data_IF_508643575092
#
_entry.id   IF_508643575092
#
_cell.length_a   1.000
_cell.length_b   1.000
_cell.length_c   1.000
_cell.angle_alpha   90.00
_cell.angle_beta   90.00
_cell.angle_gamma   90.00
#
_symmetry.space_group_name_H-M   'P 1'
#
loop_
_entity.id
_entity.type
_entity.pdbx_description
1 polymer ?
#
# COMPACT_ATOMS: atom_id res chain seq x y z
N UNK A 1 -0.02 15.11 0.74
CA UNK A 1 0.07 16.72 -0.06
C UNK A 1 -0.81 17.96 0.93
N UNK A 2 -0.26 17.46 2.57
CA UNK A 2 -0.47 18.50 3.97
C UNK A 2 1.54 18.88 3.72
N UNK A 3 0.98 20.63 3.90
CA UNK A 3 2.18 20.45 4.82
C UNK A 3 2.56 20.05 5.89
N UNK A 4 3.70 19.50 6.60
CA UNK A 4 4.01 18.87 7.81
C UNK A 4 3.45 19.20 9.18
N UNK A 5 3.33 20.65 9.32
CA UNK A 5 2.60 20.99 10.59
C UNK A 5 0.98 21.04 10.27
N UNK A 6 0.51 21.07 9.32
CA UNK A 6 -0.78 21.17 9.01
C UNK A 6 -1.09 19.22 9.08
N UNK A 7 -0.50 18.60 8.51
CA UNK A 7 -0.70 17.25 8.69
C UNK A 7 -0.53 16.93 10.30
N UNK A 8 0.77 17.01 10.43
CA UNK A 8 0.66 17.06 12.49
C UNK A 8 -0.86 17.16 13.09
N UNK A 9 -0.78 18.47 12.97
CA UNK A 9 -2.22 18.88 13.64
C UNK A 9 -3.50 17.82 13.61
N UNK A 10 -3.91 17.62 12.16
CA UNK A 10 -5.00 17.32 11.56
C UNK A 10 -5.14 15.34 12.22
N UNK A 11 -3.95 14.98 12.16
CA UNK A 11 -3.95 13.62 12.81
C UNK A 11 -3.91 13.73 14.49
N UNK A 12 -3.44 14.58 14.99
CA UNK A 12 -3.70 14.65 16.60
C UNK A 12 -5.13 14.92 16.87
N UNK A 13 -5.73 16.12 16.28
CA UNK A 13 -7.04 16.10 16.81
C UNK A 13 -7.92 15.70 16.07
N UNK A 14 -7.99 14.59 14.46
CA UNK A 14 -9.19 13.83 13.89
C UNK A 14 -9.06 13.03 14.14
N UNK A 15 -7.85 12.17 14.62
CA UNK A 15 -7.23 10.76 14.10
C UNK A 15 -7.51 10.58 15.59
N UNK A 16 -6.35 11.06 16.43
CA UNK A 16 -6.40 10.92 18.01
C UNK A 16 -7.42 11.40 18.86
N UNK A 17 -7.78 12.24 18.80
CA UNK A 17 -8.82 13.14 19.26
C UNK A 17 -8.61 14.00 20.50
N UNK A 18 -6.69 14.30 20.44
CA UNK A 18 -6.76 15.57 21.21
C UNK A 18 -7.11 16.74 21.03
N UNK A 19 -7.34 17.18 22.69
CA UNK A 19 -7.78 18.99 22.38
C UNK A 19 -7.03 19.82 21.77
N UNK A 20 -7.32 21.09 20.98
CA UNK A 20 -6.26 22.22 20.77
C UNK A 20 -5.66 22.49 21.78
N UNK A 21 -5.88 22.43 22.88
CA UNK A 21 -4.94 23.15 23.85
C UNK A 21 -4.05 22.06 24.10
N UNK A 22 -3.74 20.41 23.82
CA UNK A 22 -3.13 19.61 24.46
C UNK A 22 -2.29 19.77 23.03
N UNK A 23 -2.65 19.83 22.04
CA UNK A 23 -2.08 20.03 20.91
C UNK A 23 -0.63 21.25 20.36
N UNK A 24 -1.23 22.37 21.14
CA UNK A 24 -0.82 24.14 21.05
C UNK A 24 0.64 23.61 22.30
N UNK A 25 0.44 22.71 22.80
CA UNK A 25 1.44 22.60 23.90
C UNK A 25 2.10 21.57 23.32
N UNK A 26 2.04 20.52 22.86
CA UNK A 26 3.12 19.76 22.49
C UNK A 26 3.50 20.46 21.12
N UNK A 27 3.19 21.34 20.26
CA UNK A 27 3.69 22.08 19.34
C UNK A 27 4.55 23.00 19.56
N UNK A 28 4.13 23.72 20.58
CA UNK A 28 4.91 24.67 21.21
C UNK A 28 4.34 26.10 20.53
N UNK A 29 2.84 26.22 20.39
CA UNK A 29 2.47 27.19 19.23
C UNK A 29 0.96 27.66 20.36
N UNK A 30 0.27 28.30 20.14
CA UNK A 30 -0.95 28.64 20.41
C UNK A 30 -2.28 27.75 19.67
N UNK A 31 -3.13 27.91 20.80
CA UNK A 31 -4.51 27.40 20.87
C UNK A 31 -5.29 27.81 18.77
N UNK A 32 -4.95 29.21 18.86
CA UNK A 32 -5.49 29.99 18.00
C UNK A 32 -4.80 29.14 16.59
N UNK A 33 -3.17 29.25 16.32
CA UNK A 33 -2.66 28.65 15.18
C UNK A 33 -2.93 27.40 14.98
N UNK A 34 -3.47 26.33 16.39
CA UNK A 34 -3.92 25.05 15.78
C UNK A 34 -4.77 24.72 15.14
N UNK A 35 -6.03 25.95 15.59
CA UNK A 35 -7.23 25.93 14.80
C UNK A 35 -7.33 26.41 13.49
N UNK A 36 -6.00 27.25 13.24
CA UNK A 36 -6.44 27.84 12.14
C UNK A 36 -5.71 26.66 10.92
N UNK A 37 -4.39 26.04 11.63
CA UNK A 37 -3.70 24.65 10.62
C UNK A 37 -4.94 23.70 10.14
N UNK A 38 -5.76 23.55 11.49
CA UNK A 38 -6.75 22.43 11.19
C UNK A 38 -7.72 23.18 10.16
N UNK A 39 -8.36 24.09 10.20
CA UNK A 39 -8.91 24.76 9.51
C UNK A 39 -8.42 24.68 7.67
N UNK A 40 -7.15 24.96 7.46
CA UNK A 40 -6.87 25.13 6.51
C UNK A 40 -6.35 23.41 5.96
N UNK A 41 -5.87 22.62 6.71
CA UNK A 41 -5.87 21.04 6.63
C UNK A 41 -6.99 20.79 5.76
N UNK A 42 -8.16 21.07 6.50
CA UNK A 42 -9.76 20.53 6.29
C UNK A 42 -9.70 20.71 4.61
N UNK A 43 -9.77 21.72 4.57
CA UNK A 43 -10.25 22.79 3.44
C UNK A 43 -9.13 22.15 2.17
N UNK A 44 -7.93 22.17 2.06
CA UNK A 44 -7.12 21.05 1.47
C UNK A 44 -7.37 20.15 0.84
N UNK A 45 -8.04 19.22 2.09
CA UNK A 45 -8.64 17.77 1.75
C UNK A 45 -9.57 18.05 0.98
N UNK A 46 -10.91 18.49 1.26
CA UNK A 46 -11.64 18.79 0.35
C UNK A 46 -11.56 19.72 -1.05
N UNK A 47 -10.42 20.49 -1.00
CA UNK A 47 -10.16 20.91 -2.04
C UNK A 47 -9.73 19.32 -3.19
N UNK A 48 -8.83 18.98 -2.51
CA UNK A 48 -8.20 17.34 -2.84
C UNK A 48 -9.61 16.49 -3.47
N UNK A 49 -10.14 16.16 -2.81
CA UNK A 49 -11.56 15.67 -3.02
C UNK A 49 -12.58 15.45 -4.09
N UNK A 50 -12.35 17.17 -4.23
CA UNK A 50 -12.87 18.06 -5.70
C UNK A 50 -12.03 17.68 -6.44
N UNK A 51 -10.90 17.50 -6.84
CA UNK A 51 -10.25 17.66 -8.23
C UNK A 51 -10.26 16.56 -8.98
N UNK A 52 -10.71 16.64 -9.78
CA UNK A 52 -10.72 15.95 -10.79
C UNK A 52 -9.28 14.66 -10.86
N UNK A 53 -8.37 15.33 -10.62
CA UNK A 53 -6.57 14.52 -10.70
C UNK A 53 -6.65 13.87 -9.71
N UNK A 54 -7.77 13.66 -8.97
CA UNK A 54 -7.74 12.86 -7.81
C UNK A 54 -8.65 11.24 -7.93
N UNK A 55 -9.16 11.49 -9.58
CA UNK A 55 -9.37 9.77 -9.51
C UNK A 55 -7.79 9.41 -10.02
N UNK A 56 -7.44 8.42 -9.43
CA UNK A 56 -6.52 7.36 -9.66
C UNK A 56 -6.76 6.91 -11.05
N UNK A 57 -6.13 6.93 -12.31
CA UNK A 57 -6.33 7.05 -13.69
C UNK A 57 -6.46 5.02 -13.10
N UNK A 58 -7.82 4.81 -13.02
CA UNK A 58 -8.19 3.20 -13.23
C UNK A 58 -6.61 2.20 -13.64
N UNK A 59 -5.94 1.60 -12.94
CA UNK A 59 -5.34 0.54 -13.31
C UNK A 59 -5.25 0.32 -14.89
N UNK A 60 -4.84 0.07 -15.36
CA UNK A 60 -4.79 -0.56 -16.92
C UNK A 60 -4.65 -2.03 -16.04
N UNK A 61 -6.35 -2.32 -16.87
CA UNK A 61 -6.30 -3.71 -16.19
C UNK A 61 -5.64 -4.97 -17.03
N UNK A 62 -5.23 -4.67 -17.97
CA UNK A 62 -3.67 -5.32 -18.89
C UNK A 62 -3.10 -5.12 -18.11
N UNK A 63 -2.76 -3.99 -17.07
CA UNK A 63 -1.18 -3.49 -16.68
C UNK A 63 -1.33 -4.77 -15.22
N UNK A 64 -2.44 -4.94 -15.14
CA UNK A 64 -2.31 -6.20 -13.80
C UNK A 64 -2.44 -6.82 -13.94
N UNK A 65 -3.06 -7.77 -15.58
CA UNK A 65 -2.85 -9.19 -15.25
C UNK A 65 -1.58 -9.36 -15.93
N UNK A 66 -0.45 -8.37 -16.36
CA UNK A 66 0.21 -8.69 -16.78
C UNK A 66 1.83 -8.98 -15.69
N UNK A 67 0.95 -8.04 -14.45
CA UNK A 67 1.93 -8.04 -13.21
C UNK A 67 1.56 -9.77 -12.75
N UNK A 68 0.56 -9.95 -12.66
CA UNK A 68 -0.28 -11.13 -11.73
C UNK A 68 0.81 -12.36 -12.61
N UNK A 69 0.94 -12.50 -13.81
CA UNK A 69 1.35 -13.92 -14.64
C UNK A 69 2.71 -13.56 -14.81
N UNK A 70 3.68 -12.22 -14.99
CA UNK A 70 4.75 -12.41 -14.81
C UNK A 70 5.47 -12.66 -13.08
N UNK A 71 4.94 -12.22 -12.29
CA UNK A 71 4.86 -12.73 -10.89
C UNK A 71 4.67 -13.78 -10.36
N UNK A 72 3.89 -14.86 -11.23
CA UNK A 72 3.22 -16.01 -10.58
C UNK A 72 4.77 -16.96 -11.72
N UNK A 73 4.81 -16.52 -12.87
CA UNK A 73 5.93 -16.88 -13.75
C UNK A 73 7.10 -16.99 -13.40
N UNK A 74 7.55 -16.13 -12.45
CA UNK A 74 8.53 -15.85 -11.61
C UNK A 74 9.80 -15.00 -13.13
N UNK A 75 8.98 -14.40 -13.80
CA UNK A 75 9.43 -13.84 -14.47
C UNK A 75 10.25 -12.40 -14.58
N UNK A 76 11.51 -12.65 -14.43
CA UNK A 76 12.21 -11.09 -14.05
C UNK A 76 12.40 -9.87 -15.01
N UNK A 77 12.00 -10.30 -16.20
CA UNK A 77 12.60 -9.39 -17.66
C UNK A 77 11.01 -8.52 -17.59
N UNK A 78 10.25 -9.62 -17.76
CA UNK A 78 8.46 -9.01 -17.46
C UNK A 78 8.36 -8.15 -16.35
N UNK A 79 8.73 -8.62 -15.14
CA UNK A 79 8.15 -7.15 -14.19
C UNK A 79 9.20 -6.34 -14.21
N UNK A 80 10.47 -6.33 -14.86
CA UNK A 80 11.19 -5.66 -14.66
C UNK A 80 10.92 -4.09 -16.16
N UNK A 81 9.78 -4.77 -16.68
CA UNK A 81 9.32 -3.57 -17.60
C UNK A 81 7.80 -3.08 -16.60
N UNK A 82 7.68 -3.73 -15.91
CA UNK A 82 6.38 -3.67 -15.46
C UNK A 82 6.38 -2.52 -14.24
N UNK A 83 7.48 -2.48 -13.47
CA UNK A 83 7.81 -1.97 -12.37
C UNK A 83 8.90 -0.60 -12.77
N UNK A 84 8.55 0.56 -11.82
CA UNK A 84 8.86 1.68 -11.93
C UNK A 84 10.63 1.30 -11.38
N UNK A 85 11.57 2.25 -11.89
CA UNK A 85 12.98 1.60 -11.09
C UNK A 85 12.58 2.60 -9.71
N UNK A 86 12.05 3.46 -9.51
CA UNK A 86 12.25 4.18 -8.14
C UNK A 86 11.58 3.66 -7.06
N UNK A 87 10.46 2.16 -7.62
CA UNK A 87 9.77 1.48 -7.25
C UNK A 87 10.27 1.80 -5.25
N UNK A 88 8.90 1.72 -4.79
CA UNK A 88 9.07 1.67 -3.27
C UNK A 88 8.49 0.16 -2.89
N UNK A 89 9.02 -0.21 -1.41
CA UNK A 89 7.94 -1.86 -0.68
C UNK A 89 8.27 -1.26 0.65
N UNK A 90 6.84 -1.41 1.11
CA UNK A 90 6.65 -1.54 2.52
C UNK A 90 5.86 -2.24 3.23
N UNK A 91 6.44 -2.91 4.36
CA UNK A 91 5.83 -3.89 4.87
C UNK A 91 5.31 -3.86 6.42
N UNK A 92 4.38 -3.22 6.68
CA UNK A 92 3.68 -2.44 7.92
C UNK A 92 3.32 -3.59 8.76
N UNK A 93 3.48 -3.81 9.67
CA UNK A 93 4.20 -2.61 10.83
C UNK A 93 5.55 -3.20 11.12
N UNK A 94 6.13 -3.93 10.19
CA UNK A 94 7.88 -4.21 10.39
C UNK A 94 8.33 -2.96 9.92
N UNK A 95 9.72 -2.94 9.92
CA UNK A 95 10.54 -1.65 9.88
C UNK A 95 11.20 -2.51 8.74
N UNK A 96 10.52 -2.75 7.66
CA UNK A 96 10.94 -2.79 6.14
C UNK A 96 10.62 -2.08 5.14
N UNK A 97 11.57 -1.55 4.95
CA UNK A 97 11.46 -0.50 3.79
C UNK A 97 12.17 -0.56 2.86
N UNK A 98 12.16 -0.90 1.83
CA UNK A 98 13.42 -1.31 0.23
C UNK A 98 12.52 0.16 -0.75
N UNK A 99 14.00 0.85 -1.31
CA UNK A 99 13.71 1.81 -2.32
C UNK A 99 14.51 1.33 -3.61
N UNK A 100 13.85 1.75 -4.89
CA UNK A 100 14.20 1.06 -6.30
C UNK A 100 14.49 -0.54 -5.94
N UNK A 101 14.15 -0.55 -7.86
CA UNK A 101 13.59 -1.82 -8.17
C UNK A 101 14.60 -3.42 -7.84
N UNK A 102 15.85 -3.01 -8.35
CA UNK A 102 16.99 -3.48 -7.74
C UNK A 102 17.11 -4.18 -6.04
N UNK A 103 16.53 -3.32 -5.22
CA UNK A 103 16.30 -3.89 -3.88
C UNK A 103 15.10 -4.50 -3.60
N UNK A 104 14.06 -4.52 -4.40
CA UNK A 104 13.34 -5.17 -4.45
C UNK A 104 12.86 -6.36 -4.66
N UNK A 105 13.70 -6.72 -6.10
CA UNK A 105 14.06 -7.77 -6.35
C UNK A 105 15.13 -8.61 -5.68
N UNK A 106 16.04 -8.36 -5.11
CA UNK A 106 16.95 -8.50 -4.53
C UNK A 106 16.56 -9.40 -3.12
N UNK A 107 15.22 -9.02 -2.91
CA UNK A 107 14.12 -9.27 -1.69
C UNK A 107 13.04 -10.50 -2.22
N UNK A 108 12.88 -10.38 -3.60
CA UNK A 108 11.85 -11.09 -3.94
C UNK A 108 12.48 -12.38 -4.35
N UNK A 109 13.28 -12.35 -5.17
CA UNK A 109 14.63 -13.69 -5.48
C UNK A 109 15.74 -13.87 -4.98
N UNK A 110 16.02 -13.30 -4.19
CA UNK A 110 16.87 -13.27 -3.01
C UNK A 110 17.10 -14.88 -1.80
N UNK A 111 17.85 -15.02 -1.37
CA UNK A 111 18.02 -16.16 -0.41
C UNK A 111 16.59 -15.74 0.85
N UNK A 112 16.13 -14.84 1.17
CA UNK A 112 15.12 -13.53 2.13
C UNK A 112 14.08 -14.69 2.22
N UNK A 113 13.14 -14.08 1.83
CA UNK A 113 11.69 -14.66 2.06
C UNK A 113 10.94 -15.52 1.40
N UNK A 114 11.60 -15.46 -0.47
CA UNK A 114 11.44 -15.99 -1.73
C UNK A 114 9.94 -15.82 -2.10
N UNK A 115 9.59 -15.21 -3.13
CA UNK A 115 8.48 -15.47 -3.57
C UNK A 115 8.09 -16.69 -4.38
N UNK A 116 8.76 -17.04 -5.18
CA UNK A 116 8.90 -18.45 -5.70
C UNK A 116 7.80 -19.39 -5.42
N UNK A 117 6.72 -19.60 -6.25
CA UNK A 117 5.73 -20.61 -6.51
C UNK A 117 4.57 -19.88 -5.84
N UNK A 118 4.39 -18.68 -5.43
CA UNK A 118 3.49 -17.40 -4.63
C UNK A 118 1.97 -17.60 -5.90
N UNK A 119 1.32 -17.62 -5.64
CA UNK A 119 -0.16 -17.29 -6.38
C UNK A 119 -0.59 -15.78 -5.80
N UNK A 120 -1.21 -15.01 -6.56
CA UNK A 120 -1.75 -13.34 -6.46
C UNK A 120 -2.86 -13.48 -7.28
N UNK A 121 -4.09 -13.24 -6.32
CA UNK A 121 -5.16 -13.31 -6.23
C UNK A 121 -5.97 -11.92 -6.12
N UNK A 122 -6.85 -11.50 -7.44
CA UNK A 122 -7.61 -9.94 -6.74
C UNK A 122 -8.11 -9.85 -5.69
N UNK A 123 -8.11 -8.70 -5.60
CA UNK A 123 -9.23 -8.75 -4.12
C UNK A 123 -10.76 -8.43 -4.64
N UNK A 124 -11.72 -8.23 -3.91
CA UNK A 124 -12.96 -8.45 -4.26
C UNK A 124 -13.21 -6.85 -4.38
N UNK A 125 -12.43 -5.68 -3.74
CA UNK A 125 -12.80 -4.52 -3.32
C UNK A 125 -10.91 -3.73 -3.50
N UNK A 126 -10.96 -2.35 -3.94
CA UNK A 126 -10.10 -1.94 -3.58
C UNK A 126 -9.70 -1.47 -2.54
N UNK A 127 -8.11 -1.26 -2.20
CA UNK A 127 -8.35 -0.30 -0.67
C UNK A 127 -7.78 1.06 -1.20
N UNK A 128 -8.72 1.84 -0.24
CA UNK A 128 -8.40 3.44 -0.59
C UNK A 128 -8.54 4.03 -2.16
N UNK A 129 -9.08 2.77 -3.20
CA UNK A 129 -9.52 3.51 -4.85
C UNK A 129 -7.68 2.53 -5.54
N UNK A 130 -6.74 1.86 -4.63
CA UNK A 130 -6.13 1.41 -5.36
C UNK A 130 -6.65 -0.20 -5.38
N UNK A 131 -5.25 -0.87 -6.51
CA UNK A 131 -5.91 -2.34 -5.77
C UNK A 131 -5.22 -3.02 -5.43
N UNK A 132 -6.16 -4.12 -4.74
CA UNK A 132 -5.37 -5.17 -3.68
C UNK A 132 -5.63 -6.43 -3.91
N UNK A 133 -4.42 -7.13 -4.15
CA UNK A 133 -4.55 -8.57 -4.25
C UNK A 133 -3.60 -9.46 -2.87
N UNK A 134 -4.71 -10.75 -2.63
CA UNK A 134 -3.79 -11.70 -1.50
C UNK A 134 -3.01 -12.00 -2.72
N UNK A 135 -1.71 -12.18 -1.92
CA UNK A 135 -0.48 -13.48 -2.10
C UNK A 135 -0.57 -14.62 -0.68
N UNK A 136 -0.24 -15.70 -1.79
CA UNK A 136 -0.20 -16.84 -1.15
C UNK A 136 1.11 -17.42 -1.60
N UNK A 137 1.52 -18.06 -0.66
CA UNK A 137 2.81 -19.06 -0.59
C UNK A 137 2.37 -20.16 -0.72
N UNK A 138 2.93 -21.09 -0.81
CA UNK A 138 3.19 -22.72 -1.15
C UNK A 138 3.22 -23.36 0.18
N UNK A 139 2.26 -23.81 0.48
CA UNK A 139 3.09 -24.84 1.83
C UNK A 139 3.90 -25.93 1.92
N UNK A 140 4.93 -25.52 2.71
CA UNK A 140 5.76 -26.65 3.07
C UNK A 140 5.81 -28.36 2.78
N UNK A 141 4.68 -28.78 3.25
CA UNK A 141 3.92 -30.22 2.64
C UNK A 141 3.95 -30.26 1.32
N UNK A 142 3.73 -29.14 0.50
CA UNK A 142 3.40 -29.14 -1.11
C UNK A 142 2.07 -29.36 -1.80
N UNK A 143 1.20 -29.25 -0.31
CA UNK A 143 -0.41 -29.63 -0.89
C UNK A 143 -1.16 -27.78 -0.78
N UNK A 144 -1.65 -27.03 -1.76
CA UNK A 144 -2.32 -25.87 -2.22
C UNK A 144 -1.26 -25.00 -1.65
N UNK A 145 -1.92 -23.79 -1.61
CA UNK A 145 -0.95 -22.05 -0.53
C UNK A 145 -1.72 -21.85 0.76
N UNK A 146 -0.89 -21.16 1.37
CA UNK A 146 -1.38 -20.07 2.65
C UNK A 146 -1.17 -19.07 2.10
N UNK A 147 -2.56 -17.90 2.90
CA UNK A 147 -2.30 -16.80 2.96
C UNK A 147 -1.01 -16.17 3.55
N UNK A 148 -0.33 -15.11 2.68
CA UNK A 148 0.71 -14.55 3.25
C UNK A 148 0.68 -13.05 3.72
N UNK A 149 0.14 -12.69 2.36
CA UNK A 149 -0.04 -10.82 2.78
C UNK A 149 -0.87 -10.43 1.76
N UNK A 150 -1.90 -9.42 2.12
CA UNK A 150 -2.68 -8.61 1.22
C UNK A 150 -2.00 -6.91 0.92
N UNK A 151 -1.83 -7.27 -0.36
CA UNK A 151 -0.82 -6.71 -1.03
C UNK A 151 -1.85 -5.28 -1.72
N UNK A 152 -1.02 -4.04 -1.52
CA UNK A 152 -1.82 -2.98 -2.05
C UNK A 152 -0.43 -2.94 -3.44
N UNK A 153 -1.12 -1.79 -4.69
CA UNK A 153 0.05 -1.12 -5.23
C UNK A 153 -0.40 0.10 -5.92
N UNK A 154 0.69 0.45 -5.91
CA UNK A 154 0.10 2.63 -6.55
C UNK A 154 1.04 2.42 -8.04
N UNK A 155 0.41 3.30 -8.92
CA UNK A 155 1.01 3.55 -10.05
C UNK A 155 1.63 4.77 -9.88
N UNK A 156 2.24 5.07 -11.05
CA UNK A 156 3.15 6.25 -11.40
C UNK A 156 3.52 6.35 -12.79
N UNK A 157 3.04 7.09 -13.66
CA UNK A 157 3.90 6.98 -15.18
C UNK A 157 3.31 5.58 -16.00
N UNK A 158 2.07 5.03 -15.93
CA UNK A 158 1.92 3.59 -16.26
C UNK A 158 2.94 2.66 -15.79
N UNK A 159 3.55 2.37 -14.53
CA UNK A 159 3.84 1.71 -13.69
C UNK A 159 3.34 1.51 -12.77
N UNK A 160 3.65 0.42 -11.80
CA UNK A 160 3.80 0.00 -10.59
C UNK A 160 5.01 0.63 -9.89
N UNK A 161 4.41 1.60 -8.96
CA UNK A 161 5.39 2.78 -8.28
C UNK A 161 5.73 2.27 -6.59
N UNK A 162 4.55 1.70 -6.00
CA UNK A 162 4.58 1.39 -4.66
C UNK A 162 3.77 0.16 -4.59
N UNK A 163 4.28 -0.97 -3.22
CA UNK A 163 4.16 -1.92 -3.07
C UNK A 163 3.96 -1.75 -1.61
N UNK A 164 2.38 -1.98 -1.22
CA UNK A 164 2.37 -2.36 0.46
C UNK A 164 1.99 -3.53 0.63
N UNK A 165 2.34 -4.39 1.73
CA UNK A 165 2.14 -5.34 2.13
C UNK A 165 1.85 -5.78 3.87
N UNK A 166 1.08 -6.12 4.01
CA UNK A 166 0.03 -6.51 5.14
C UNK A 166 0.25 -7.63 5.47
N UNK A 167 0.40 -8.14 6.70
CA UNK A 167 0.54 -9.48 6.93
C UNK A 167 -0.43 -10.44 8.14
N UNK A 168 -1.29 -8.75 8.83
CA UNK A 168 -2.16 -9.60 9.10
C UNK A 168 -3.82 -10.18 8.24
N UNK A 169 -3.14 -11.47 7.86
CA UNK A 169 -3.87 -12.07 6.44
C UNK A 169 -5.26 -12.58 6.82
N UNK A 170 -5.73 -13.20 8.70
CA UNK A 170 -6.60 -13.21 9.44
C UNK A 170 -8.24 -12.32 9.08
N UNK A 171 -7.46 -11.01 9.36
CA UNK A 171 -8.20 -9.97 9.65
C UNK A 171 -8.91 -9.18 8.17
N UNK A 172 -7.53 -9.39 7.50
CA UNK A 172 -7.75 -8.30 6.20
C UNK A 172 -8.01 -9.41 4.73
N UNK A 173 -7.68 -10.25 4.59
CA UNK A 173 -8.67 -11.04 3.97
C UNK A 173 -9.88 -11.45 3.82
N UNK A 174 -10.82 -11.99 4.61
CA UNK A 174 -12.36 -11.64 4.55
C UNK A 174 -13.08 -10.80 4.52
N UNK A 175 -12.37 -9.02 4.86
CA UNK A 175 -12.65 -7.68 4.45
C UNK A 175 -12.63 -7.52 3.33
N UNK A 176 -11.35 -7.93 2.17
CA UNK A 176 -11.18 -8.24 1.08
C UNK A 176 -12.31 -9.19 -0.09
N UNK A 177 -12.47 -10.15 0.76
CA UNK A 177 -13.50 -10.97 -0.15
C UNK A 177 -12.79 -12.34 -0.41
N UNK A 178 -11.16 -12.26 0.37
CA UNK A 178 -10.13 -12.88 0.01
C UNK A 178 -10.62 -14.29 0.45
N UNK A 179 -10.10 -16.04 -0.05
CA UNK A 179 -10.10 -17.21 1.05
C UNK A 179 -8.83 -16.79 2.08
N UNK A 180 -9.53 -17.84 3.28
CA UNK A 180 -7.96 -18.07 3.69
C UNK A 180 -7.79 -19.29 3.67
N UNK A 181 -8.02 -19.91 2.22
CA UNK A 181 -7.34 -21.37 1.86
C UNK A 181 -7.49 -21.59 0.82
N UNK A 182 -6.27 -21.63 -0.61
CA UNK A 182 -6.33 -21.97 -2.18
C UNK A 182 -6.23 -23.56 -1.57
N UNK A 183 -6.75 -24.08 -2.59
CA UNK A 183 -6.98 -25.32 -2.67
C UNK A 183 -5.83 -25.37 -4.20
N UNK A 184 -5.11 -26.79 -4.20
CA UNK A 184 -4.26 -26.91 -4.82
C UNK A 184 -4.92 -26.91 -6.87
#
# INVERSE_FOLDING_TARGET
>A
HLPPRQRAVLILCEVLRWKASEVAELLETSVASVNSALQRARATLEESRLSPESELEPPDAELLERYVEAFEAYDFDALTALIHEDATQSMPPFDLWLSGRDDIFAWWFGAGIGCKGSRVIPAGSTANGSPAYGQYKPKENGEGHEPWALMVLEFSGGRIAEFTFFLDVETLFPLFGLPLRLEG
#
